data_IF_500213926901
#
_entry.id   IF_500213926901
#
_cell.length_a   1.000
_cell.length_b   1.000
_cell.length_c   1.000
_cell.angle_alpha   90.00
_cell.angle_beta   90.00
_cell.angle_gamma   90.00
#
_symmetry.space_group_name_H-M   'P 1'
#
loop_
_entity.id
_entity.type
_entity.pdbx_description
1 polymer ?
#
# COMPACT_ATOMS: atom_id res chain seq x y z
N UNK A 1 -24.97 -30.37 34.46
CA UNK A 1 -23.45 -30.84 33.84
C UNK A 1 -24.13 -29.53 32.46
N UNK A 2 -23.96 -28.60 32.85
CA UNK A 2 -23.60 -27.50 32.13
C UNK A 2 -22.56 -27.34 30.87
N UNK A 3 -22.77 -27.98 29.41
CA UNK A 3 -21.55 -27.73 28.83
C UNK A 3 -21.28 -26.19 28.92
N UNK A 4 -20.24 -26.16 29.12
CA UNK A 4 -19.43 -24.71 28.62
C UNK A 4 -19.00 -24.87 26.97
N UNK A 5 -19.90 -24.58 25.97
CA UNK A 5 -19.65 -24.30 24.73
C UNK A 5 -18.14 -22.91 24.92
N UNK A 6 -17.19 -23.34 25.10
CA UNK A 6 -16.06 -21.94 24.93
C UNK A 6 -16.16 -21.50 23.29
N UNK A 7 -16.30 -20.33 22.97
CA UNK A 7 -16.09 -19.57 21.77
C UNK A 7 -15.11 -19.90 21.39
N UNK A 8 -15.09 -20.22 20.29
CA UNK A 8 -13.89 -20.31 19.70
C UNK A 8 -12.63 -19.23 19.49
N UNK A 9 -11.88 -19.34 20.69
CA UNK A 9 -11.10 -17.90 20.72
C UNK A 9 -10.11 -18.31 19.80
N UNK A 10 -10.50 -17.91 18.57
CA UNK A 10 -9.55 -17.94 17.12
C UNK A 10 -8.07 -17.70 17.07
N UNK A 11 -6.98 -19.35 17.44
CA UNK A 11 -5.61 -18.78 18.29
C UNK A 11 -5.03 -17.69 17.20
N UNK A 12 -4.62 -16.41 18.14
CA UNK A 12 -3.73 -15.73 17.31
C UNK A 12 -2.72 -15.91 16.43
N UNK A 13 -2.28 -16.78 16.36
CA UNK A 13 -1.62 -18.12 15.60
C UNK A 13 -1.87 -17.88 13.69
N UNK A 14 -3.31 -18.44 13.78
CA UNK A 14 -3.75 -18.50 12.82
C UNK A 14 -4.20 -17.61 12.20
N UNK A 15 -4.53 -16.25 12.59
CA UNK A 15 -4.79 -15.02 12.14
C UNK A 15 -3.42 -14.00 11.25
N UNK A 16 -2.59 -14.47 12.15
CA UNK A 16 -1.07 -14.02 11.77
C UNK A 16 -0.70 -14.92 10.55
N UNK A 17 -1.50 -16.23 10.48
CA UNK A 17 -0.64 -17.04 9.73
C UNK A 17 -1.37 -16.28 8.19
N UNK A 18 -2.54 -16.44 8.11
CA UNK A 18 -3.19 -15.94 6.74
C UNK A 18 -2.65 -14.84 6.87
N UNK A 19 -2.36 -13.64 7.55
CA UNK A 19 -2.21 -11.92 7.26
C UNK A 19 -0.85 -12.55 6.44
N UNK A 20 0.16 -13.39 7.60
CA UNK A 20 1.49 -13.83 6.36
C UNK A 20 1.60 -13.94 4.96
N UNK A 21 0.71 -14.94 5.01
CA UNK A 21 0.35 -15.49 3.46
C UNK A 21 0.21 -14.48 2.46
N UNK A 22 -1.15 -13.55 2.93
CA UNK A 22 -1.36 -12.82 1.71
C UNK A 22 -1.09 -11.69 1.73
N UNK A 23 -0.09 -11.59 2.59
CA UNK A 23 1.12 -10.06 2.22
C UNK A 23 2.12 -10.86 1.60
N UNK A 24 2.51 -12.22 1.91
CA UNK A 24 3.52 -12.39 1.24
C UNK A 24 3.22 -13.04 -0.41
N UNK A 25 2.14 -13.27 -0.83
CA UNK A 25 1.68 -13.26 -1.65
C UNK A 25 2.30 -12.14 -2.66
N UNK A 26 1.15 -11.24 -2.35
CA UNK A 26 1.53 -9.74 -2.64
C UNK A 26 3.33 -9.36 -2.81
N UNK A 27 3.84 -9.71 -1.45
CA UNK A 27 5.87 -9.71 -1.77
C UNK A 27 6.02 -10.14 -2.66
N UNK A 28 5.40 -11.63 -2.74
CA UNK A 28 6.06 -12.62 -4.05
C UNK A 28 6.03 -12.29 -5.67
N UNK A 29 4.68 -11.40 -6.13
CA UNK A 29 4.86 -11.11 -7.18
C UNK A 29 5.21 -9.95 -7.29
N UNK A 30 5.62 -8.66 -6.58
CA UNK A 30 6.27 -7.65 -6.62
C UNK A 30 7.67 -7.93 -6.76
N UNK A 31 8.31 -9.05 -6.16
CA UNK A 31 9.53 -9.19 -5.81
C UNK A 31 10.09 -10.08 -6.98
N UNK A 32 8.62 -11.19 -7.68
CA UNK A 32 8.92 -11.69 -9.13
C UNK A 32 8.87 -10.38 -10.35
N UNK A 33 8.13 -9.59 -10.05
CA UNK A 33 8.13 -8.39 -11.52
C UNK A 33 9.83 -7.56 -11.34
N UNK A 34 10.01 -7.30 -10.16
CA UNK A 34 11.47 -6.78 -10.50
C UNK A 34 13.06 -8.19 -11.05
N UNK A 35 12.62 -9.42 -10.76
CA UNK A 35 13.66 -10.51 -11.23
C UNK A 35 13.21 -10.95 -12.65
N UNK A 36 11.68 -10.64 -12.94
CA UNK A 36 11.53 -10.92 -14.54
C UNK A 36 12.07 -9.48 -15.31
N UNK A 37 12.21 -8.40 -14.87
CA UNK A 37 12.77 -7.18 -15.45
C UNK A 37 14.06 -7.53 -15.83
N UNK A 38 15.21 -7.65 -14.49
CA UNK A 38 16.30 -7.95 -15.07
C UNK A 38 16.37 -9.21 -15.61
N UNK A 39 15.57 -10.18 -15.76
CA UNK A 39 15.79 -11.36 -16.98
C UNK A 39 15.20 -11.04 -18.33
N UNK A 40 14.82 -9.57 -18.99
CA UNK A 40 14.53 -9.08 -19.89
C UNK A 40 12.45 -10.07 -20.03
N UNK A 41 12.21 -10.45 -19.41
CA UNK A 41 11.04 -11.26 -19.55
C UNK A 41 9.54 -10.53 -18.55
N UNK A 42 9.45 -9.48 -19.30
CA UNK A 42 8.76 -8.39 -18.59
C UNK A 42 6.78 -8.94 -18.37
N UNK A 43 6.59 -10.00 -19.47
CA UNK A 43 5.34 -10.10 -19.45
C UNK A 43 4.87 -10.81 -18.51
N UNK A 44 5.94 -11.99 -18.42
CA UNK A 44 5.68 -13.18 -17.33
C UNK A 44 5.86 -12.21 -15.82
N UNK A 45 6.56 -11.28 -15.57
CA UNK A 45 7.00 -10.53 -14.46
C UNK A 45 5.76 -10.20 -13.94
N UNK A 46 4.77 -9.31 -15.16
CA UNK A 46 3.59 -9.04 -14.98
C UNK A 46 2.34 -9.99 -14.45
N UNK A 47 2.52 -10.75 -14.99
CA UNK A 47 1.45 -12.38 -14.72
C UNK A 47 1.73 -12.74 -13.17
N UNK A 48 2.99 -12.39 -13.02
CA UNK A 48 3.30 -13.33 -11.43
C UNK A 48 3.11 -12.11 -10.56
N UNK A 49 2.69 -10.72 -10.76
CA UNK A 49 2.48 -9.60 -9.94
C UNK A 49 1.08 -9.73 -9.83
N UNK A 50 0.27 -9.79 -10.86
CA UNK A 50 -1.16 -9.80 -10.74
C UNK A 50 -1.47 -11.27 -10.05
N UNK A 51 -1.05 -12.06 -9.98
CA UNK A 51 -1.21 -13.79 -9.65
C UNK A 51 -1.13 -13.06 -7.89
N UNK A 52 0.07 -12.78 -7.59
CA UNK A 52 0.34 -12.30 -6.13
C UNK A 52 -0.78 -11.28 -5.21
N UNK A 53 -1.02 -10.53 -6.57
CA UNK A 53 -1.75 -9.32 -5.73
C UNK A 53 -3.38 -9.77 -6.12
N UNK A 54 -3.81 -10.86 -6.93
CA UNK A 54 -5.19 -11.91 -6.57
C UNK A 54 -4.97 -12.45 -5.77
N UNK A 55 -3.63 -13.34 -5.74
CA UNK A 55 -4.10 -14.07 -4.60
C UNK A 55 -3.74 -13.62 -3.11
N UNK A 56 -3.69 -12.73 -2.69
CA UNK A 56 -3.59 -12.08 -1.77
C UNK A 56 -5.17 -11.81 -1.34
N UNK A 57 -5.75 -10.94 -2.37
CA UNK A 57 -7.26 -10.89 -2.51
C UNK A 57 -8.52 -11.97 -2.22
N UNK A 58 -8.11 -12.68 -2.73
CA UNK A 58 -8.58 -14.36 -2.53
C UNK A 58 -8.63 -15.05 -1.05
N UNK A 59 -7.12 -14.89 -0.26
CA UNK A 59 -6.59 -14.95 1.21
C UNK A 59 -7.74 -14.07 1.83
N UNK A 60 -8.06 -12.76 1.66
CA UNK A 60 -8.43 -12.17 2.61
C UNK A 60 -10.00 -12.54 1.97
N UNK A 61 -10.68 -12.39 1.16
CA UNK A 61 -11.92 -12.85 0.94
C UNK A 61 -12.80 -13.81 1.23
N UNK A 62 -11.91 -14.98 1.06
CA UNK A 62 -12.04 -16.75 1.80
C UNK A 62 -11.55 -16.74 3.23
N UNK A 63 -10.72 -15.75 3.92
CA UNK A 63 -10.41 -16.00 5.02
C UNK A 63 -11.53 -16.53 5.91
N UNK A 64 -11.30 -17.54 6.96
CA UNK A 64 -12.64 -17.91 7.73
C UNK A 64 -12.21 -17.45 9.43
N UNK A 65 -11.23 -16.22 9.34
CA UNK A 65 -10.81 -15.88 10.67
C UNK A 65 -10.94 -14.33 10.27
N UNK A 66 -11.77 -13.23 10.47
CA UNK A 66 -11.25 -12.15 10.61
C UNK A 66 -10.00 -11.85 10.72
N UNK A 67 -9.69 -11.11 10.00
CA UNK A 67 -8.04 -10.61 9.61
C UNK A 67 -7.81 -9.47 10.63
N UNK A 68 -8.51 -8.63 10.88
CA UNK A 68 -8.44 -7.41 11.47
C UNK A 68 -8.97 -6.66 12.23
N UNK A 69 -8.29 -6.53 13.60
CA UNK A 69 -9.12 -5.93 14.65
C UNK A 69 -9.14 -4.26 14.78
N UNK A 70 -9.06 -3.80 16.19
CA UNK A 70 -8.97 -2.45 16.60
C UNK A 70 -7.96 -1.99 17.02
N UNK A 71 -7.11 -2.72 17.09
CA UNK A 71 -5.61 -2.20 17.23
C UNK A 71 -5.44 -2.17 15.67
N UNK A 72 -5.47 -3.49 14.76
CA UNK A 72 -4.81 -3.42 13.53
C UNK A 72 -5.29 -1.84 12.66
N UNK A 73 -6.66 -1.79 12.85
CA UNK A 73 -6.90 -0.72 12.07
C UNK A 73 -6.66 0.89 12.87
N UNK A 74 -6.45 0.88 13.76
CA UNK A 74 -5.47 2.07 14.66
C UNK A 74 -4.37 2.19 14.05
N UNK A 75 -3.31 0.90 13.92
CA UNK A 75 -2.35 0.97 13.34
C UNK A 75 -2.24 1.55 11.95
N UNK A 76 -3.28 0.82 11.16
CA UNK A 76 -3.06 1.27 9.85
C UNK A 76 -3.23 2.67 9.44
N UNK A 77 -4.47 3.20 10.37
CA UNK A 77 -4.76 4.42 10.39
C UNK A 77 -3.55 5.61 10.63
N UNK A 78 -2.91 5.18 11.85
CA UNK A 78 -1.60 5.90 12.26
C UNK A 78 -0.57 6.01 10.76
N UNK A 79 -0.57 4.30 11.05
CA UNK A 79 0.59 4.42 9.56
C UNK A 79 0.41 5.01 8.13
N UNK A 80 -1.03 5.35 7.76
CA UNK A 80 -1.57 5.31 6.70
C UNK A 80 -1.27 7.74 6.71
N UNK A 81 -1.86 7.79 8.13
CA UNK A 81 -1.38 9.30 8.13
C UNK A 81 -0.57 10.09 8.27
N UNK A 82 1.30 9.15 9.04
CA UNK A 82 2.61 9.60 8.73
C UNK A 82 2.75 9.37 7.34
N UNK A 83 2.63 8.45 6.82
CA UNK A 83 2.60 7.80 5.54
C UNK A 83 2.73 9.08 4.60
N UNK A 84 1.24 9.48 4.60
CA UNK A 84 0.90 10.36 4.13
C UNK A 84 1.19 11.94 4.31
N UNK A 85 1.73 12.21 5.68
CA UNK A 85 2.51 13.73 6.56
C UNK A 85 3.85 13.78 5.52
N UNK A 86 4.65 12.49 5.69
CA UNK A 86 5.86 12.36 4.76
C UNK A 86 5.88 12.77 3.69
N UNK A 87 5.13 12.43 2.25
CA UNK A 87 4.71 12.62 1.31
C UNK A 87 4.03 13.88 0.83
N UNK A 88 3.58 14.15 1.56
CA UNK A 88 3.25 16.19 1.88
C UNK A 88 4.41 16.86 2.13
N UNK A 89 5.53 16.18 3.01
CA UNK A 89 6.85 17.21 2.81
C UNK A 89 7.30 17.00 1.54
N UNK A 90 7.49 15.63 1.10
CA UNK A 90 8.14 15.62 0.12
C UNK A 90 7.82 16.45 -1.12
N UNK A 91 6.44 16.53 -1.13
CA UNK A 91 5.51 17.05 -2.51
C UNK A 91 5.78 18.85 -2.20
N UNK A 92 5.53 19.13 -1.27
CA UNK A 92 5.07 20.77 -0.64
C UNK A 92 6.90 21.14 -0.78
N UNK A 93 7.97 20.50 -0.36
CA UNK A 93 9.16 21.15 -0.37
C UNK A 93 9.89 20.69 -1.53
N UNK A 94 10.00 19.42 -2.14
CA UNK A 94 10.68 18.66 -3.47
C UNK A 94 9.89 19.59 -4.86
N UNK A 95 8.86 19.57 -5.09
CA UNK A 95 8.00 20.35 -6.02
C UNK A 95 9.00 21.61 -6.42
N UNK A 96 8.79 22.64 -5.28
CA UNK A 96 8.99 23.85 -5.64
C UNK A 96 10.77 24.21 -5.37
N UNK A 97 11.17 23.62 -4.49
CA UNK A 97 12.34 23.23 -4.25
C UNK A 97 13.29 22.89 -5.60
N UNK A 98 12.51 21.94 -6.09
CA UNK A 98 13.45 21.66 -7.80
C UNK A 98 13.22 22.07 -8.30
N UNK A 99 11.92 22.95 -9.04
CA UNK A 99 12.36 23.94 -9.81
C UNK A 99 13.14 25.09 -9.63
N UNK A 100 12.66 25.68 -8.20
CA UNK A 100 13.76 26.58 -8.02
C UNK A 100 15.08 26.49 -8.40
N UNK A 101 15.73 25.09 -7.96
CA UNK A 101 16.94 24.80 -7.92
C UNK A 101 17.17 23.93 -9.84
N UNK A 102 16.39 23.95 -10.60
CA UNK A 102 16.80 23.79 -11.52
C UNK A 102 16.47 25.23 -12.57
N UNK A 103 15.60 25.97 -11.88
CA UNK A 103 15.49 27.24 -13.08
C UNK A 103 17.06 28.59 -12.36
N UNK A 104 17.30 27.84 -11.74
CA UNK A 104 18.46 28.63 -11.25
C UNK A 104 19.96 28.37 -11.52
N UNK A 105 19.70 26.76 -12.14
CA UNK A 105 20.72 26.54 -12.79
C UNK A 105 21.97 25.31 -11.91
N UNK A 106 21.00 25.35 -10.72
CA UNK A 106 22.26 24.80 -9.58
C UNK A 106 22.25 23.48 -9.97
N UNK A 107 21.16 22.67 -10.79
CA UNK A 107 20.63 21.34 -10.79
C UNK A 107 20.12 20.82 -12.28
N UNK A 108 20.45 20.10 -12.77
CA UNK A 108 19.11 19.86 -14.20
C UNK A 108 18.76 18.95 -13.21
N UNK A 109 17.15 18.83 -13.23
CA UNK A 109 16.68 17.34 -13.27
C UNK A 109 16.14 16.60 -13.94
N UNK A 110 16.30 15.06 -14.00
CA UNK A 110 16.05 13.98 -14.23
C UNK A 110 14.61 14.15 -14.87
N UNK A 111 14.38 13.33 -15.90
CA UNK A 111 13.08 13.58 -17.11
C UNK A 111 12.54 12.67 -15.59
N UNK A 112 12.09 12.00 -14.92
CA UNK A 112 11.23 11.06 -14.12
C UNK A 112 10.59 12.26 -13.10
N UNK A 113 11.39 12.97 -13.23
CA UNK A 113 11.04 14.40 -11.59
C UNK A 113 9.89 14.56 -11.97
N UNK A 114 9.14 15.33 -13.48
CA UNK A 114 7.67 15.40 -13.44
C UNK A 114 7.03 14.47 -13.31
N UNK A 115 6.95 13.01 -13.68
CA UNK A 115 6.38 11.88 -13.60
C UNK A 115 6.01 11.33 -12.14
N UNK A 116 7.16 11.66 -11.19
CA UNK A 116 7.02 11.44 -9.81
C UNK A 116 6.60 12.62 -9.20
N UNK A 117 6.23 13.89 -9.40
CA UNK A 117 5.72 14.96 -8.70
C UNK A 117 4.15 14.98 -9.06
N UNK A 118 3.89 14.16 -10.98
CA UNK A 118 2.17 14.34 -10.74
C UNK A 118 1.59 12.78 -10.45
N UNK A 119 2.46 11.97 -10.05
CA UNK A 119 1.75 11.26 -9.09
C UNK A 119 2.12 11.20 -7.46
N UNK A 120 2.55 12.10 -7.01
CA UNK A 120 2.45 12.61 -5.50
C UNK A 120 1.15 13.38 -5.39
N UNK A 121 1.27 14.16 -6.79
CA UNK A 121 -0.49 15.18 -6.77
C UNK A 121 -1.81 14.45 -7.14
N UNK A 122 -1.20 13.20 -7.75
CA UNK A 122 -2.71 12.40 -8.08
C UNK A 122 -3.28 11.84 -6.88
N UNK A 123 -2.19 11.19 -5.90
CA UNK A 123 -2.38 10.57 -4.26
C UNK A 123 -3.17 11.31 -3.79
N UNK A 124 -2.53 12.89 -3.72
CA UNK A 124 -3.14 13.79 -2.82
C UNK A 124 -4.54 14.42 -3.48
N UNK A 125 -4.42 13.98 -4.44
CA UNK A 125 -5.87 14.37 -5.46
C UNK A 125 -7.26 13.38 -4.62
N UNK A 126 -6.41 12.26 -5.04
CA UNK A 126 -7.43 10.74 -4.31
C UNK A 126 -7.83 10.97 -3.33
N UNK A 127 -6.55 11.38 -2.57
CA UNK A 127 -7.08 11.44 -0.70
C UNK A 127 -8.08 12.82 -0.40
N UNK A 128 -7.57 13.67 -0.91
CA UNK A 128 -8.64 14.92 -0.55
C UNK A 128 -10.16 14.41 -1.26
N UNK A 129 -10.05 13.94 -2.26
CA UNK A 129 -11.61 13.76 -3.07
C UNK A 129 -12.30 12.31 -2.29
N UNK A 130 -11.43 11.67 -1.60
CA UNK A 130 -12.15 10.83 -0.80
C UNK A 130 -12.62 11.72 0.79
N UNK A 131 -11.48 12.26 1.51
CA UNK A 131 -12.37 13.02 2.63
C UNK A 131 -13.21 13.88 2.60
N UNK A 132 -13.48 14.56 1.27
CA UNK A 132 -14.06 14.88 1.00
C UNK A 132 -15.63 13.79 0.75
N UNK A 133 -15.56 13.36 0.08
CA UNK A 133 -16.57 12.10 0.36
C UNK A 133 -17.14 11.53 1.19
N UNK A 134 -16.55 11.04 2.23
CA UNK A 134 -16.66 10.92 3.76
C UNK A 134 -17.16 11.85 4.35
N UNK A 135 -16.60 12.99 4.52
CA UNK A 135 -17.33 14.20 5.05
C UNK A 135 -18.93 14.44 4.78
N UNK A 136 -18.98 14.73 3.79
CA UNK A 136 -20.83 14.68 3.28
C UNK A 136 -21.14 13.22 3.03
N UNK A 137 -21.17 12.13 3.52
CA UNK A 137 -21.56 10.98 3.19
C UNK A 137 -21.58 10.73 5.12
N UNK A 138 -20.95 10.70 5.68
CA UNK A 138 -21.37 10.46 7.68
C UNK A 138 -21.59 11.74 7.96
#
# INVERSE_FOLDING_TARGET
MSEHTTPATTRPSTRKRYKRIAYGLLGAGIGALFVAVAFDRFVLGVALYWAGGLGMGLVQRFSPVELYDERDTTIEREAGHYTMKLFAYVFILGAPGGLVLEESGVLTLPGEFYGAMWTLFAVFVAYGAFVIYHKYRL
#
